data_IF_745412241866
#
_entry.id   IF_745412241866
#
_cell.length_a   1.000
_cell.length_b   1.000
_cell.length_c   1.000
_cell.angle_alpha   90.00
_cell.angle_beta   90.00
_cell.angle_gamma   90.00
#
_symmetry.space_group_name_H-M   'P 1'
#
loop_
_entity.id
_entity.type
_entity.pdbx_description
1 polymer ?
#
# COMPACT_ATOMS: atom_id res chain seq x y z
N UNK A 1 8.42 46.40 -41.79
CA UNK A 1 8.29 45.06 -40.88
C UNK A 1 7.14 44.49 -40.93
N UNK A 2 7.24 43.07 -41.17
CA UNK A 2 5.54 42.78 -41.53
C UNK A 2 4.93 42.47 -40.74
N UNK A 3 3.54 42.96 -40.93
CA UNK A 3 2.61 42.25 -40.20
C UNK A 3 2.09 40.59 -39.58
N UNK A 4 3.06 39.94 -40.42
CA UNK A 4 2.67 38.68 -39.91
C UNK A 4 3.55 38.40 -38.30
N UNK A 5 4.73 39.22 -38.36
CA UNK A 5 5.63 39.13 -37.12
C UNK A 5 5.30 39.02 -36.00
N UNK A 6 4.44 40.59 -36.47
CA UNK A 6 3.28 41.04 -35.14
C UNK A 6 2.22 39.94 -34.58
N UNK A 7 1.75 39.55 -35.29
CA UNK A 7 0.33 38.48 -35.26
C UNK A 7 1.06 36.95 -34.26
N UNK A 8 2.46 37.08 -34.98
CA UNK A 8 3.17 35.75 -34.22
C UNK A 8 3.18 36.14 -32.74
N UNK A 9 3.81 37.18 -32.42
CA UNK A 9 4.32 37.98 -31.60
C UNK A 9 3.36 38.15 -30.21
N UNK A 10 1.70 38.42 -30.47
CA UNK A 10 0.42 38.73 -29.61
C UNK A 10 0.14 37.37 -29.35
N UNK A 11 -0.03 35.80 -30.62
CA UNK A 11 -0.25 34.84 -30.09
C UNK A 11 0.39 34.19 -28.93
N UNK A 12 1.89 33.99 -29.26
CA UNK A 12 2.36 33.91 -28.04
C UNK A 12 2.14 34.51 -26.57
N UNK A 13 2.28 35.88 -27.08
CA UNK A 13 1.81 36.45 -25.49
C UNK A 13 0.44 35.88 -24.80
N UNK A 14 -0.10 35.96 -25.95
CA UNK A 14 -1.67 35.63 -25.47
C UNK A 14 -2.06 33.69 -24.35
N UNK A 15 -0.92 33.49 -25.53
CA UNK A 15 -0.66 31.57 -24.87
C UNK A 15 -0.25 31.79 -23.63
N UNK A 16 0.69 32.78 -23.27
CA UNK A 16 1.51 32.90 -22.19
C UNK A 16 0.71 33.44 -20.58
N UNK A 17 -0.08 34.34 -21.18
CA UNK A 17 -1.09 34.92 -19.90
C UNK A 17 -2.22 33.71 -20.07
N UNK A 18 -2.54 32.90 -20.47
CA UNK A 18 -3.73 31.98 -20.74
C UNK A 18 -2.78 30.67 -19.07
N UNK A 19 -1.73 30.37 -19.74
CA UNK A 19 -1.03 29.47 -18.73
C UNK A 19 -0.77 30.02 -17.04
N UNK A 20 -1.13 31.57 -16.89
CA UNK A 20 -1.33 31.07 -15.31
C UNK A 20 -2.05 30.87 -14.76
N UNK A 21 -1.99 29.67 -13.92
CA UNK A 21 -3.06 29.04 -13.19
C UNK A 21 -2.81 30.31 -11.95
N UNK A 22 -4.56 30.37 -11.51
CA UNK A 22 -4.57 31.31 -10.67
C UNK A 22 -3.69 31.25 -9.19
N UNK A 23 -3.49 32.18 -8.31
CA UNK A 23 -2.64 31.37 -7.06
C UNK A 23 -3.51 30.53 -6.35
N UNK A 24 -3.21 29.07 -6.01
CA UNK A 24 -3.04 28.59 -5.58
C UNK A 24 -2.85 28.65 -3.95
N UNK A 25 -4.62 29.34 -2.98
CA UNK A 25 -4.23 29.49 -1.52
C UNK A 25 -3.12 28.46 -1.49
N UNK A 26 -2.49 28.77 0.02
CA UNK A 26 -1.41 27.79 0.46
C UNK A 26 -2.08 26.59 1.12
N UNK A 27 -2.01 25.86 0.73
CA UNK A 27 -2.36 24.40 1.41
C UNK A 27 -2.09 24.69 2.62
N UNK A 28 -2.93 25.07 3.25
CA UNK A 28 -2.54 24.73 5.00
C UNK A 28 -1.74 23.75 5.46
N UNK A 29 -0.30 23.35 5.42
CA UNK A 29 -0.07 22.34 6.07
C UNK A 29 -0.35 21.60 7.52
N UNK A 30 -1.63 21.00 7.37
CA UNK A 30 -1.77 19.92 8.59
C UNK A 30 -0.54 19.25 8.32
N UNK A 31 0.16 19.64 9.28
CA UNK A 31 1.13 18.34 9.74
C UNK A 31 -0.08 17.47 10.18
N UNK A 32 0.89 15.75 9.87
CA UNK A 32 -0.16 14.48 10.50
C UNK A 32 -0.07 15.28 11.90
N UNK A 33 -1.07 15.15 12.36
CA UNK A 33 -1.88 15.05 14.52
C UNK A 33 -0.88 13.98 14.48
N UNK A 34 0.23 14.15 15.05
CA UNK A 34 1.14 12.87 15.53
C UNK A 34 0.48 12.54 17.00
N UNK A 35 -0.47 11.31 16.78
CA UNK A 35 -1.10 10.50 17.84
C UNK A 35 0.21 9.56 18.44
N UNK A 36 1.07 10.33 19.22
CA UNK A 36 1.95 9.47 20.21
C UNK A 36 1.10 8.41 20.77
N UNK A 37 0.69 7.41 20.11
CA UNK A 37 -0.03 6.08 20.84
C UNK A 37 1.42 5.06 21.19
N UNK A 38 1.77 5.06 22.20
CA UNK A 38 2.63 3.82 22.80
C UNK A 38 2.12 2.60 22.01
N UNK A 39 2.44 2.05 20.92
CA UNK A 39 2.04 0.43 20.52
C UNK A 39 2.89 -0.16 21.30
N UNK A 40 1.62 -1.06 21.43
CA UNK A 40 2.06 -2.75 22.49
C UNK A 40 2.98 -3.48 21.94
N UNK A 41 3.66 -3.92 22.52
CA UNK A 41 5.20 -4.79 21.88
C UNK A 41 4.33 -6.28 21.52
N UNK A 42 4.14 -6.54 20.26
CA UNK A 42 3.50 -8.12 19.69
C UNK A 42 4.61 -8.65 20.13
N UNK A 43 4.49 -10.15 20.08
CA UNK A 43 5.01 -11.26 20.39
C UNK A 43 6.37 -11.39 18.80
N UNK A 44 7.77 -11.22 19.31
CA UNK A 44 8.17 -11.40 17.71
C UNK A 44 8.61 -12.79 17.48
N UNK A 45 7.90 -13.43 16.72
CA UNK A 45 8.44 -14.57 15.33
C UNK A 45 9.68 -14.94 15.13
N UNK A 46 10.29 -16.15 16.30
CA UNK A 46 11.17 -17.18 15.95
C UNK A 46 11.31 -18.19 15.64
N UNK A 47 12.07 -17.95 13.81
CA UNK A 47 12.37 -19.21 13.06
C UNK A 47 11.32 -19.28 11.74
N UNK A 48 12.12 -19.07 10.74
CA UNK A 48 11.39 -19.43 9.32
C UNK A 48 10.87 -20.61 8.96
N UNK A 49 10.22 -21.69 9.25
CA UNK A 49 9.40 -22.46 9.19
C UNK A 49 8.66 -21.93 8.69
N UNK A 50 7.67 -22.24 7.21
CA UNK A 50 6.66 -21.82 6.72
C UNK A 50 5.45 -21.98 7.40
N UNK A 51 4.59 -21.24 7.00
CA UNK A 51 3.38 -20.98 8.15
C UNK A 51 2.63 -21.99 7.65
N UNK A 52 2.34 -22.94 9.20
CA UNK A 52 1.61 -24.18 8.54
C UNK A 52 0.15 -23.98 8.63
N UNK A 53 -0.44 -22.77 9.38
CA UNK A 53 -1.47 -22.63 9.51
C UNK A 53 -2.00 -21.43 7.98
N UNK A 54 -1.27 -20.82 7.20
CA UNK A 54 -1.77 -19.89 6.10
C UNK A 54 -2.30 -21.32 4.58
N UNK A 55 -1.79 -22.69 5.23
CA UNK A 55 -1.42 -23.29 3.72
C UNK A 55 -2.62 -23.59 3.16
N UNK A 56 -4.38 -23.55 3.32
CA UNK A 56 -5.48 -23.56 2.60
C UNK A 56 -5.79 -22.49 2.24
N UNK A 57 -5.36 -22.30 1.09
CA UNK A 57 -6.31 -21.29 0.10
C UNK A 57 -5.78 -19.67 -0.29
N UNK A 58 -4.26 -20.07 -0.16
CA UNK A 58 -3.58 -19.24 -0.31
C UNK A 58 -3.30 -19.19 -2.33
N UNK A 59 -3.72 -17.84 -2.99
CA UNK A 59 -3.50 -17.46 -4.67
C UNK A 59 -1.75 -18.38 -4.31
N UNK A 60 -1.52 -18.93 -6.03
CA UNK A 60 -0.38 -19.61 -5.85
C UNK A 60 0.77 -18.37 -6.32
N UNK A 61 0.58 -17.58 -6.83
CA UNK A 61 1.31 -16.18 -6.93
C UNK A 61 2.00 -15.52 -6.10
N UNK A 62 1.38 -15.77 -4.61
CA UNK A 62 2.12 -15.52 -3.54
C UNK A 62 3.38 -15.74 -3.88
N UNK A 63 4.23 -15.73 -4.33
CA UNK A 63 5.53 -16.39 -4.35
C UNK A 63 6.55 -15.90 -2.66
N UNK A 64 6.27 -14.88 -2.16
CA UNK A 64 6.99 -14.22 -1.17
C UNK A 64 6.98 -14.59 0.73
N UNK A 65 5.47 -15.56 0.09
CA UNK A 65 4.99 -16.57 1.09
C UNK A 65 5.10 -17.83 1.12
N UNK A 66 4.59 -18.11 -0.18
CA UNK A 66 4.80 -19.35 -0.43
C UNK A 66 5.74 -20.35 -0.81
N UNK A 67 6.97 -19.67 -1.41
CA UNK A 67 8.27 -20.15 -2.02
C UNK A 67 8.89 -18.81 -1.82
N UNK A 68 9.70 -18.27 -0.62
CA UNK A 68 10.42 -17.09 -0.44
C UNK A 68 11.75 -17.47 -1.13
N UNK A 69 12.44 -18.28 -1.45
CA UNK A 69 13.68 -18.79 -1.71
C UNK A 69 13.67 -18.66 -3.44
N UNK A 70 12.63 -19.18 -3.86
CA UNK A 70 12.60 -18.95 -5.65
C UNK A 70 13.28 -17.72 -6.46
N UNK A 71 12.84 -17.82 -7.54
CA UNK A 71 13.70 -16.61 -8.42
C UNK A 71 12.90 -15.70 -8.68
N UNK A 72 10.95 -15.83 -8.78
CA UNK A 72 10.50 -14.59 -8.44
C UNK A 72 10.42 -14.12 -7.20
N UNK A 73 9.96 -14.78 -6.17
CA UNK A 73 10.60 -13.64 -5.28
C UNK A 73 11.71 -12.87 -5.08
N UNK A 74 12.97 -13.08 -5.68
CA UNK A 74 13.98 -12.28 -5.71
C UNK A 74 13.68 -11.02 -6.00
N UNK A 75 12.69 -10.79 -7.29
CA UNK A 75 12.42 -9.63 -8.22
C UNK A 75 11.74 -8.57 -6.75
N UNK A 76 11.03 -9.30 -6.25
CA UNK A 76 10.12 -8.66 -4.56
C UNK A 76 11.49 -8.79 -3.55
N UNK A 77 12.41 -8.99 -3.14
CA UNK A 77 13.52 -8.86 -2.49
C UNK A 77 14.19 -7.80 -3.01
N UNK A 78 14.48 -7.44 -4.60
CA UNK A 78 14.82 -6.64 -5.02
C UNK A 78 14.59 -5.26 -4.70
N UNK A 79 12.76 -5.29 -5.01
CA UNK A 79 11.72 -4.35 -4.72
C UNK A 79 11.60 -3.88 -3.52
N UNK A 80 12.00 -4.93 -2.17
CA UNK A 80 11.95 -4.68 -0.90
C UNK A 80 12.95 -4.14 -0.67
N UNK A 81 14.28 -4.26 -1.03
CA UNK A 81 15.94 -3.00 -1.20
C UNK A 81 15.80 -1.75 -0.88
N UNK A 82 14.77 -1.44 -2.27
CA UNK A 82 14.68 0.32 -3.00
C UNK A 82 13.47 0.54 -2.14
N UNK A 83 12.91 0.01 -1.76
CA UNK A 83 12.14 0.66 -0.05
C UNK A 83 12.35 0.92 0.84
N UNK A 84 12.97 -0.37 1.47
CA UNK A 84 14.22 0.05 2.77
C UNK A 84 15.41 0.99 2.56
N UNK A 85 15.81 1.28 1.43
CA UNK A 85 16.48 2.38 1.09
C UNK A 85 15.84 3.89 1.07
N UNK A 86 14.78 3.86 0.21
CA UNK A 86 13.73 5.02 0.28
C UNK A 86 13.18 5.36 1.87
N UNK A 87 12.51 4.59 3.10
CA UNK A 87 12.93 4.34 4.21
C UNK A 87 13.52 5.22 5.08
N UNK A 88 14.84 4.97 4.88
CA UNK A 88 15.98 5.19 5.51
C UNK A 88 16.41 6.70 5.11
N UNK A 89 15.94 7.29 3.51
CA UNK A 89 16.52 8.19 2.86
C UNK A 89 15.61 9.34 3.21
N UNK A 90 14.29 9.00 3.38
CA UNK A 90 13.01 9.78 3.13
C UNK A 90 12.07 9.77 3.69
N UNK A 91 12.41 8.98 5.33
CA UNK A 91 11.23 8.39 5.83
C UNK A 91 10.19 7.85 5.47
N UNK A 92 10.31 7.15 4.34
CA UNK A 92 9.05 6.80 3.04
C UNK A 92 8.75 5.74 4.38
N UNK A 93 7.48 5.50 4.24
CA UNK A 93 6.60 5.27 5.02
C UNK A 93 5.59 4.11 5.16
N UNK A 94 4.50 4.65 3.77
CA UNK A 94 3.71 4.56 3.30
C UNK A 94 3.80 4.68 1.53
N UNK A 95 3.46 3.16 1.10
CA UNK A 95 3.63 3.24 -0.20
C UNK A 95 2.67 2.52 -0.78
N UNK A 96 1.62 3.35 -1.85
CA UNK A 96 0.19 3.21 -2.91
C UNK A 96 0.66 2.38 -3.65
N UNK A 97 -0.15 0.85 -3.91
CA UNK A 97 0.47 -0.03 -5.13
C UNK A 97 -0.98 0.20 -6.17
N UNK A 98 -0.85 0.23 -7.05
CA UNK A 98 -1.71 1.27 -8.13
C UNK A 98 -1.39 0.34 -9.11
N UNK A 99 -2.55 0.32 -10.61
CA UNK A 99 -2.17 -0.05 -12.16
C UNK A 99 -3.27 0.85 -13.06
N UNK A 100 -3.10 1.07 -14.52
CA UNK A 100 -3.88 1.20 -15.15
C UNK A 100 -4.93 0.91 -15.59
N UNK A 101 -5.49 -0.61 -15.18
CA UNK A 101 -6.47 -1.35 -15.62
C UNK A 101 -6.70 -2.55 -14.20
N UNK A 102 -7.81 -3.18 -14.41
CA UNK A 102 -8.07 -3.96 -13.42
C UNK A 102 -7.52 -5.57 -14.19
N UNK A 103 -6.80 -6.22 -13.06
CA UNK A 103 -6.31 -7.72 -13.76
C UNK A 103 -4.66 -7.78 -13.87
N UNK A 104 -4.18 -6.44 -13.41
CA UNK A 104 -2.81 -5.74 -14.17
C UNK A 104 -1.56 -6.81 -12.67
N UNK A 105 -2.25 -7.28 -11.85
CA UNK A 105 -1.61 -8.25 -11.22
C UNK A 105 -1.02 -7.02 -9.90
N UNK A 106 -1.89 -5.68 -9.74
CA UNK A 106 -1.90 -4.87 -8.86
C UNK A 106 -1.65 -5.75 -7.16
N UNK A 107 -2.56 -6.55 -6.99
CA UNK A 107 -3.09 -7.14 -5.30
C UNK A 107 -2.05 -8.35 -5.61
N UNK A 108 -1.57 -8.91 -6.38
CA UNK A 108 -0.42 -10.11 -5.96
C UNK A 108 0.80 -9.05 -5.84
N UNK A 109 1.35 -7.96 -6.60
CA UNK A 109 2.27 -6.96 -6.38
C UNK A 109 2.52 -6.76 -4.89
N UNK A 110 1.48 -6.02 -4.21
CA UNK A 110 1.14 -5.91 -3.24
C UNK A 110 1.23 -6.69 -2.17
N UNK A 111 0.65 -7.68 -2.00
CA UNK A 111 0.59 -8.65 -1.24
C UNK A 111 2.39 -9.51 -1.00
N UNK A 112 2.71 -9.66 -2.49
CA UNK A 112 4.60 -10.02 -2.03
C UNK A 112 4.90 -8.92 -1.79
N UNK A 113 5.53 -8.23 -2.48
CA UNK A 113 5.54 -6.83 -1.48
C UNK A 113 5.88 -6.81 0.03
N UNK A 114 4.69 -6.79 0.29
CA UNK A 114 4.58 -7.34 1.79
C UNK A 114 4.90 -7.95 2.66
N UNK A 115 4.96 -9.12 1.96
CA UNK A 115 5.42 -10.42 2.38
C UNK A 115 6.93 -10.62 2.06
N UNK A 116 7.36 -9.97 1.24
CA UNK A 116 9.11 -9.84 1.20
C UNK A 116 9.26 -8.68 2.44
N UNK A 117 8.50 -7.37 2.58
CA UNK A 117 9.31 -6.46 3.77
C UNK A 117 8.75 -7.02 4.90
N UNK A 118 7.65 -8.11 5.29
CA UNK A 118 7.29 -8.83 6.39
C UNK A 118 8.83 -9.96 6.84
N UNK A 119 9.45 -10.17 6.13
CA UNK A 119 10.67 -11.19 6.13
C UNK A 119 12.40 -10.61 6.75
N UNK A 120 12.25 -9.29 6.86
CA UNK A 120 13.16 -8.58 7.71
C UNK A 120 12.49 -8.35 9.20
N UNK A 121 13.36 -8.96 9.98
CA UNK A 121 13.07 -9.66 11.43
C UNK A 121 12.82 -8.27 11.92
N UNK A 122 13.19 -6.80 11.72
CA UNK A 122 12.87 -5.82 13.03
C UNK A 122 11.60 -4.99 12.15
N UNK A 123 11.09 -5.21 11.09
CA UNK A 123 9.76 -4.61 10.14
C UNK A 123 8.80 -5.04 11.35
N UNK A 124 7.94 -4.13 10.33
CA UNK A 124 6.70 -4.10 11.14
C UNK A 124 5.65 -3.57 9.94
N UNK A 125 4.65 -4.66 8.86
CA UNK A 125 4.17 -4.38 7.68
C UNK A 125 2.76 -4.24 8.02
N UNK A 126 2.36 -3.33 7.87
CA UNK A 126 0.91 -3.64 7.47
C UNK A 126 0.56 -3.65 6.19
N UNK A 127 -0.51 -4.28 5.67
CA UNK A 127 -1.27 -4.20 3.83
C UNK A 127 -2.50 -4.25 4.10
N UNK A 128 -3.12 -3.19 3.68
CA UNK A 128 -4.44 -2.47 3.30
C UNK A 128 -5.38 -2.48 2.45
N UNK A 129 -6.02 -3.16 2.51
CA UNK A 129 -7.08 -3.42 0.98
C UNK A 129 -8.21 -2.09 0.62
N UNK A 130 -7.35 -0.80 0.14
CA UNK A 130 -8.27 0.48 -0.37
C UNK A 130 -9.03 0.01 -1.31
N UNK A 131 -8.86 -1.24 -2.33
CA UNK A 131 -9.60 -1.15 -3.46
C UNK A 131 -11.15 -2.24 -2.99
N UNK A 132 -11.88 -0.92 -2.88
CA UNK A 132 -13.39 -1.31 -1.74
C UNK A 132 -14.06 -1.27 -3.08
N UNK A 133 -13.63 -1.06 -4.81
CA UNK A 133 -14.72 -1.65 -5.02
C UNK A 133 -14.34 -3.09 -5.99
N UNK A 134 -13.39 -3.15 -6.08
CA UNK A 134 -12.79 -4.88 -6.70
C UNK A 134 -11.63 -5.47 -5.54
N UNK A 135 -12.12 -5.51 -4.12
CA UNK A 135 -11.35 -5.62 -3.04
C UNK A 135 -11.40 -7.88 -3.47
N UNK A 136 -9.80 -7.54 -3.01
CA UNK A 136 -9.66 -9.36 -3.49
C UNK A 136 -8.44 -9.70 -2.60
N UNK A 137 -7.63 -8.78 -1.51
CA UNK A 137 -7.31 -9.19 -0.77
C UNK A 137 -7.47 -10.62 0.00
N UNK A 138 -9.14 -10.34 0.97
CA UNK A 138 -8.95 -11.35 1.57
C UNK A 138 -9.17 -12.69 1.11
N UNK A 139 -9.49 -13.09 -0.08
CA UNK A 139 -9.66 -14.08 -1.37
C UNK A 139 -8.43 -14.61 -1.80
N UNK A 140 -7.30 -13.27 -1.53
CA UNK A 140 -5.99 -14.16 -2.12
C UNK A 140 -4.90 -14.80 -1.42
N UNK A 141 -5.56 -14.18 0.56
CA UNK A 141 -5.08 -14.46 1.66
C UNK A 141 -5.19 -15.66 2.12
N UNK A 142 -6.39 -16.82 1.66
CA UNK A 142 -7.17 -17.68 2.25
C UNK A 142 -8.29 -17.24 3.28
N UNK A 143 -8.29 -15.93 3.25
CA UNK A 143 -8.75 -15.27 4.25
C UNK A 143 -10.52 -15.23 4.58
N UNK A 144 -10.92 -15.69 2.93
CA UNK A 144 -12.71 -16.18 3.12
C UNK A 144 -13.70 -15.10 3.24
N UNK A 145 -15.45 -15.93 3.71
CA UNK A 145 -16.30 -14.84 4.13
C UNK A 145 -16.24 -14.86 5.94
N UNK A 146 -14.53 -15.03 6.24
CA UNK A 146 -14.16 -14.84 7.60
C UNK A 146 -13.74 -13.52 7.95
N UNK A 147 -13.78 -12.82 6.78
CA UNK A 147 -12.95 -11.52 7.20
C UNK A 147 -14.57 -10.63 7.80
N UNK A 148 -14.52 -10.71 9.48
CA UNK A 148 -14.67 -9.80 10.04
C UNK A 148 -14.50 -8.20 9.65
N UNK A 149 -15.04 -7.36 10.76
CA UNK A 149 -14.85 -5.53 10.38
C UNK A 149 -13.54 -5.40 9.33
N UNK A 150 -13.32 -4.65 8.84
CA UNK A 150 -12.05 -3.95 7.91
C UNK A 150 -12.00 -2.97 7.66
N UNK A 151 -11.40 -1.93 6.62
CA UNK A 151 -11.54 -0.45 6.37
C UNK A 151 -12.93 0.17 6.21
N UNK A 152 -13.26 -0.18 5.31
CA UNK A 152 -14.86 0.45 5.81
C UNK A 152 -15.67 0.67 6.90
N UNK A 153 -15.49 -0.56 7.62
CA UNK A 153 -16.17 -0.55 8.43
C UNK A 153 -15.76 0.44 10.15
N UNK A 154 -13.91 -0.04 9.81
CA UNK A 154 -13.51 1.46 10.52
C UNK A 154 -13.21 2.77 10.05
N UNK A 155 -13.59 3.23 8.97
CA UNK A 155 -14.13 4.21 8.75
C UNK A 155 -15.63 4.98 8.88
N UNK A 156 -16.34 4.04 8.73
CA UNK A 156 -17.92 4.09 9.01
C UNK A 156 -18.36 4.22 11.00
N UNK A 157 -17.73 3.43 11.17
CA UNK A 157 -17.75 3.45 12.61
C UNK A 157 -16.35 4.51 13.76
N UNK A 158 -16.84 5.29 14.24
CA UNK A 158 -15.64 6.29 14.92
C UNK A 158 -15.53 5.20 16.39
N UNK A 159 -15.72 4.35 16.76
CA UNK A 159 -15.42 3.49 17.94
C UNK A 159 -14.48 2.48 17.36
N UNK A 160 -14.64 2.10 16.26
CA UNK A 160 -13.62 0.87 15.47
C UNK A 160 -12.59 1.06 15.17
N UNK A 161 -11.26 1.23 15.49
CA UNK A 161 -9.81 1.55 15.12
C UNK A 161 -9.47 0.94 14.17
N UNK A 162 -8.21 1.07 13.52
CA UNK A 162 -7.30 0.45 12.17
C UNK A 162 -7.48 -0.95 12.86
N UNK A 163 -6.30 -0.73 14.52
CA UNK A 163 -5.80 -1.83 14.61
C UNK A 163 -7.11 -2.99 15.38
N UNK A 164 -8.20 -2.60 15.80
CA UNK A 164 -9.24 -3.26 15.79
C UNK A 164 -9.57 -4.28 15.02
N UNK A 165 -9.47 -3.75 13.64
CA UNK A 165 -9.59 -4.56 12.30
C UNK A 165 -8.88 -4.95 11.57
N UNK A 166 -7.20 -5.00 12.30
CA UNK A 166 -6.06 -5.14 12.00
C UNK A 166 -5.80 -6.94 12.29
N UNK A 167 -5.63 -7.67 11.10
CA UNK A 167 -5.64 -8.92 11.23
C UNK A 167 -3.79 -9.23 11.51
N UNK A 168 -3.27 -10.01 12.35
CA UNK A 168 -1.82 -10.58 12.35
C UNK A 168 -1.95 -11.48 11.63
N UNK A 169 -0.71 -11.99 10.93
CA UNK A 169 -0.42 -12.93 10.61
C UNK A 169 0.74 -13.66 11.05
N UNK A 170 0.76 -14.93 12.23
CA UNK A 170 0.71 -15.16 13.39
C UNK A 170 2.71 -15.89 13.06
N UNK A 171 2.27 -15.82 11.57
CA UNK A 171 4.14 -16.11 11.87
C UNK A 171 4.88 -15.20 10.71
N UNK A 172 4.59 -13.81 10.90
CA UNK A 172 5.53 -13.19 9.95
C UNK A 172 4.91 -11.78 10.59
N UNK A 173 6.19 -10.89 10.20
CA UNK A 173 5.72 -9.53 11.01
C UNK A 173 5.22 -9.00 9.24
N UNK A 174 3.82 -9.04 9.34
CA UNK A 174 2.50 -8.46 8.81
C UNK A 174 1.52 -8.83 9.42
N UNK A 175 0.68 -7.54 9.05
CA UNK A 175 -0.89 -7.76 9.77
C UNK A 175 -1.49 -7.24 8.56
N UNK A 176 -2.41 -7.68 8.43
CA UNK A 176 -3.60 -7.21 7.30
C UNK A 176 -4.72 -6.53 7.82
N UNK A 177 -5.54 -5.53 7.16
CA UNK A 177 -6.41 -5.01 7.25
C UNK A 177 -7.56 -5.15 5.64
N UNK A 178 -8.07 -6.26 5.43
CA UNK A 178 -9.15 -5.95 4.12
C UNK A 178 -10.38 -5.21 3.92
N UNK A 179 -10.57 -4.98 2.72
CA UNK A 179 -12.10 -3.98 2.65
C UNK A 179 -13.23 -3.70 3.61
N UNK A 180 -13.84 -4.94 4.60
CA UNK A 180 -14.32 -5.39 5.15
C UNK A 180 -15.59 -5.40 4.22
N UNK A 181 -16.94 -5.44 4.67
CA UNK A 181 -18.43 -5.65 4.29
C UNK A 181 -18.18 -4.36 3.27
N UNK A 182 -18.31 -4.75 1.81
CA UNK A 182 -18.89 -4.13 1.01
C UNK A 182 -20.31 -3.79 0.80
N UNK A 183 -21.12 -3.05 0.88
CA UNK A 183 -22.36 -2.42 0.68
C UNK A 183 -23.27 -2.91 -0.72
#
# INVERSE_FOLDING_TARGET
MSKFFKALEQAAQEQARRRHPAPSEPMRERGPAVIETELPEAPRASGLEPPRAVADGLEEHLVSLLAPTSFEAEQYRALRHLIEQLHKSTDLSVVAVSSPGGADGKTTTAINLAGALAQAPDARVLLVDADLRGAALATYLGLGERTGPGLVDAILDANLTVEAVAQACPDLNLSVVPAGRLP
#
